data_IF_039748168780
#
_entry.id   IF_039748168780
#
_cell.length_a   1.000
_cell.length_b   1.000
_cell.length_c   1.000
_cell.angle_alpha   90.00
_cell.angle_beta   90.00
_cell.angle_gamma   90.00
#
_symmetry.space_group_name_H-M   'P 1'
#
loop_
_entity.id
_entity.type
_entity.pdbx_description
1 polymer ?
#
# COMPACT_ATOMS: atom_id res chain seq x y z
N UNK A 1 7.03 6.40 16.84
CA UNK A 1 6.10 7.18 15.61
C UNK A 1 5.56 6.12 14.92
N UNK A 2 5.84 5.47 14.07
CA UNK A 2 5.83 4.18 13.38
C UNK A 2 4.69 3.22 13.81
N UNK A 3 5.03 2.73 15.02
CA UNK A 3 4.31 1.32 15.74
C UNK A 3 2.47 2.12 15.96
N UNK A 4 2.32 3.60 16.40
CA UNK A 4 1.50 4.00 16.92
C UNK A 4 0.32 4.18 15.21
N UNK A 5 1.31 4.49 14.28
CA UNK A 5 -0.12 4.27 13.32
C UNK A 5 -0.38 2.92 12.47
N UNK A 6 0.54 1.96 12.99
CA UNK A 6 0.16 0.26 13.01
C UNK A 6 -0.93 0.22 13.79
N UNK A 7 -0.92 0.66 15.35
CA UNK A 7 -1.95 0.14 16.18
C UNK A 7 -3.74 1.36 15.80
N UNK A 8 -3.50 1.78 14.78
CA UNK A 8 -4.55 2.75 14.40
C UNK A 8 -5.38 2.03 13.82
N UNK A 9 -5.21 0.49 12.72
CA UNK A 9 -5.67 -0.37 12.27
C UNK A 9 -6.58 -1.29 13.13
N UNK A 10 -6.12 -1.40 14.13
CA UNK A 10 -7.17 -2.10 15.00
C UNK A 10 -8.13 -1.79 15.82
N UNK A 11 -8.63 0.10 16.08
CA UNK A 11 -9.57 0.85 16.16
C UNK A 11 -10.78 0.45 14.88
N UNK A 12 -11.72 -0.74 15.72
CA UNK A 12 -12.80 -0.87 15.36
C UNK A 12 -13.59 0.69 14.32
N UNK A 13 -13.91 1.47 14.97
CA UNK A 13 -14.29 2.91 14.46
C UNK A 13 -13.77 3.65 13.10
N UNK A 14 -12.65 2.97 12.90
CA UNK A 14 -11.66 3.52 11.69
C UNK A 14 -11.98 2.57 10.53
N UNK A 15 -12.38 2.78 9.21
CA UNK A 15 -12.10 2.14 7.85
C UNK A 15 -10.87 2.42 7.32
N UNK A 16 -10.03 1.49 6.24
CA UNK A 16 -8.66 1.99 5.94
C UNK A 16 -8.97 1.24 4.81
N UNK A 17 -9.03 2.02 3.75
CA UNK A 17 -8.87 1.48 2.20
C UNK A 17 -7.16 1.93 1.21
N UNK A 18 -6.89 0.78 1.24
CA UNK A 18 -5.08 1.31 0.42
C UNK A 18 -5.35 -0.04 -0.72
N UNK A 19 -4.51 0.89 -2.01
CA UNK A 19 -4.27 0.28 -2.84
C UNK A 19 -2.74 0.30 -3.31
N UNK A 20 -2.05 -0.34 -3.30
CA UNK A 20 -0.71 -0.52 -3.15
C UNK A 20 -0.49 -0.93 -4.78
N UNK A 21 1.23 -0.77 -5.34
CA UNK A 21 1.61 -1.37 -6.52
C UNK A 21 2.43 -2.48 -6.15
N UNK A 22 2.54 -3.80 -6.89
CA UNK A 22 3.11 -4.65 -6.62
C UNK A 22 4.72 -4.02 -6.79
N UNK A 23 4.99 -3.15 -7.25
CA UNK A 23 6.18 -2.56 -7.64
C UNK A 23 6.46 -2.19 -6.44
N UNK A 24 5.83 -1.27 -5.43
CA UNK A 24 6.01 -0.81 -4.31
C UNK A 24 6.19 -2.25 -3.15
N UNK A 25 5.77 -3.41 -3.22
CA UNK A 25 6.25 -4.58 -2.62
C UNK A 25 7.42 -5.12 -3.24
N UNK A 26 8.30 -4.72 -4.08
CA UNK A 26 9.37 -5.07 -4.67
C UNK A 26 10.86 -4.27 -4.42
N UNK A 27 10.70 -3.04 -3.75
CA UNK A 27 11.69 -2.04 -4.05
C UNK A 27 12.25 -2.40 -2.51
N UNK A 28 13.79 -2.99 -2.86
CA UNK A 28 14.59 -3.19 -1.60
C UNK A 28 15.34 -2.10 -0.92
N UNK A 29 14.36 -1.84 0.21
CA UNK A 29 14.87 -0.32 0.91
C UNK A 29 15.11 -1.27 2.01
N UNK A 30 15.15 -2.02 2.00
CA UNK A 30 15.67 -2.88 3.73
C UNK A 30 16.16 -4.25 3.16
N UNK A 31 16.94 -4.96 4.15
CA UNK A 31 17.56 -6.11 3.76
C UNK A 31 16.01 -7.40 3.92
N UNK A 32 16.49 -8.43 3.12
CA UNK A 32 15.26 -9.57 2.75
C UNK A 32 14.18 -9.71 3.93
N UNK A 33 15.52 -10.29 4.91
CA UNK A 33 14.52 -11.00 6.09
C UNK A 33 13.43 -10.31 6.68
N UNK A 34 13.96 -8.71 6.69
CA UNK A 34 13.26 -7.29 7.17
C UNK A 34 11.83 -7.11 6.24
N UNK A 35 12.07 -7.81 4.80
CA UNK A 35 11.15 -7.54 3.56
C UNK A 35 10.02 -8.25 3.97
N UNK A 36 10.48 -9.51 3.98
CA UNK A 36 9.67 -10.52 4.06
C UNK A 36 8.72 -10.57 5.13
N UNK A 37 9.12 -10.02 6.29
CA UNK A 37 8.33 -9.81 7.56
C UNK A 37 7.74 -8.72 7.17
N UNK A 38 7.59 -7.54 6.76
CA UNK A 38 6.88 -6.82 6.40
C UNK A 38 5.80 -6.96 5.33
N UNK A 39 6.08 -8.16 4.13
CA UNK A 39 4.69 -8.32 3.23
C UNK A 39 3.78 -9.84 4.03
N UNK A 40 4.60 -10.46 5.54
CA UNK A 40 3.62 -11.08 5.66
C UNK A 40 2.62 -10.47 6.34
N UNK A 41 3.61 -9.43 7.83
CA UNK A 41 2.07 -8.18 8.24
C UNK A 41 1.27 -7.60 7.44
N UNK A 42 1.81 -7.54 6.06
CA UNK A 42 0.87 -6.97 5.21
C UNK A 42 -0.15 -7.83 4.65
N UNK A 43 -0.04 -8.88 4.47
CA UNK A 43 -1.22 -9.89 4.14
C UNK A 43 -1.97 -10.05 5.67
N UNK A 44 -1.32 -10.64 7.03
CA UNK A 44 -2.35 -9.74 8.03
C UNK A 44 -2.99 -8.90 8.24
N UNK A 45 -2.63 -7.83 7.84
CA UNK A 45 -3.59 -6.74 8.08
C UNK A 45 -5.04 -6.64 6.65
N UNK A 46 -4.56 -7.19 5.68
CA UNK A 46 -5.53 -7.49 4.53
C UNK A 46 -6.55 -8.26 4.94
N UNK A 47 -6.61 -9.28 6.00
CA UNK A 47 -7.53 -9.93 6.92
C UNK A 47 -8.09 -9.44 7.66
N UNK A 48 -7.76 -7.99 8.36
CA UNK A 48 -8.52 -7.11 8.99
C UNK A 48 -10.03 -6.53 8.90
N UNK A 49 -11.11 -6.78 9.35
CA UNK A 49 -12.72 -6.30 8.65
C UNK A 49 -12.86 -5.35 8.35
N UNK A 50 -11.80 -4.17 9.16
CA UNK A 50 -11.67 -2.68 9.17
C UNK A 50 -10.88 -2.16 7.51
N UNK A 51 -10.33 -3.30 6.98
CA UNK A 51 -9.36 -3.31 5.87
C UNK A 51 -9.39 -3.11 4.86
N UNK A 52 -9.73 -2.25 3.60
CA UNK A 52 -9.54 -2.69 2.45
C UNK A 52 -8.16 -2.78 1.94
N UNK A 53 -7.53 -3.81 1.39
CA UNK A 53 -6.17 -3.71 0.80
C UNK A 53 -6.25 -4.34 -0.97
N UNK A 54 -6.39 -3.34 -1.97
CA UNK A 54 -5.96 -3.25 -3.17
C UNK A 54 -4.61 -3.41 -3.46
N UNK A 55 -4.14 -4.62 -4.44
CA UNK A 55 -2.89 -4.67 -5.43
C UNK A 55 -2.78 -4.54 -6.31
N UNK A 56 -2.16 -3.84 -7.37
CA UNK A 56 -2.29 -3.26 -8.65
C UNK A 56 -1.01 -4.61 -9.19
N UNK A 57 -1.06 -5.28 -9.81
CA UNK A 57 0.06 -6.54 -10.38
C UNK A 57 0.78 -5.49 -11.66
N UNK A 58 1.86 -6.33 -11.44
CA UNK A 58 2.35 -5.18 -13.48
C UNK A 58 1.88 -6.12 -14.85
N UNK A 59 0.96 -6.96 -14.39
CA UNK A 59 0.05 -7.18 -15.43
C UNK A 59 -1.10 -6.45 -15.89
N UNK A 60 -1.45 -5.71 -14.86
CA UNK A 60 -2.39 -4.91 -14.67
C UNK A 60 -2.58 -3.50 -15.92
N UNK A 61 -3.34 -3.34 -16.81
CA UNK A 61 -2.92 -2.12 -16.92
C UNK A 61 -3.87 -0.91 -15.95
N UNK A 62 -3.44 0.09 -15.91
CA UNK A 62 -3.68 1.22 -14.98
C UNK A 62 -4.42 1.81 -16.19
N UNK A 63 -5.47 2.48 -15.08
CA UNK A 63 -6.43 3.56 -15.47
C UNK A 63 -5.63 4.87 -15.48
N UNK A 64 -5.43 5.01 -14.27
CA UNK A 64 -3.91 6.53 -14.41
C UNK A 64 -2.82 5.69 -13.89
N UNK A 65 -2.14 6.44 -14.00
CA UNK A 65 -0.72 6.87 -13.76
C UNK A 65 -0.13 6.80 -12.14
N UNK A 66 0.22 6.13 -11.46
CA UNK A 66 0.52 5.89 -9.91
C UNK A 66 1.54 6.80 -9.86
N UNK A 67 1.36 8.24 -10.02
CA UNK A 67 2.63 9.37 -9.99
C UNK A 67 3.60 9.44 -8.34
N UNK A 68 2.63 9.60 -7.38
CA UNK A 68 3.40 9.89 -6.03
C UNK A 68 2.45 8.99 -5.22
N UNK A 69 2.64 8.75 -3.78
CA UNK A 69 1.65 8.51 -2.92
C UNK A 69 1.34 9.28 -2.01
N UNK A 70 -0.25 9.16 -1.54
CA UNK A 70 -0.54 10.51 -1.00
C UNK A 70 -1.65 9.51 -0.02
N UNK A 71 -2.30 10.28 0.97
CA UNK A 71 -3.09 9.65 1.97
C UNK A 71 -4.58 10.48 2.25
N UNK A 72 -5.46 9.68 1.86
CA UNK A 72 -7.14 10.60 1.82
C UNK A 72 -7.31 10.58 3.21
N UNK A 73 -7.93 11.55 4.23
CA UNK A 73 -8.57 11.46 5.20
C UNK A 73 -10.39 11.75 5.07
N UNK A 74 -10.56 11.01 4.79
CA UNK A 74 -11.90 11.07 4.66
C UNK A 74 -12.07 12.10 3.28
N UNK A 75 -13.13 13.24 3.87
CA UNK A 75 -13.18 14.44 2.72
C UNK A 75 -12.21 15.91 3.10
N UNK A 76 -12.09 15.65 3.82
CA UNK A 76 -11.41 16.95 4.77
C UNK A 76 -10.21 17.01 4.09
N UNK A 77 -8.95 16.28 4.38
CA UNK A 77 -7.27 16.76 3.85
C UNK A 77 -7.29 15.11 2.27
N UNK A 78 -5.48 15.85 1.97
CA UNK A 78 -4.69 14.84 1.13
C UNK A 78 -3.65 15.10 1.57
N UNK A 79 -2.80 14.07 1.69
CA UNK A 79 -1.65 14.85 2.29
C UNK A 79 -0.76 13.89 1.37
N UNK A 80 0.42 14.20 1.14
CA UNK A 80 1.21 14.30 0.28
C UNK A 80 3.15 14.22 0.88
N UNK A 81 3.65 13.51 0.66
CA UNK A 81 4.78 13.56 1.99
C UNK A 81 5.96 13.38 0.91
N UNK A 82 7.32 14.29 0.63
CA UNK A 82 8.12 14.64 -0.03
C UNK A 82 9.78 14.30 0.46
N UNK A 83 10.43 14.70 0.04
CA UNK A 83 11.79 14.22 0.54
C UNK A 83 11.98 15.46 2.09
N UNK A 84 11.38 16.52 1.52
CA UNK A 84 12.00 17.66 2.53
C UNK A 84 10.41 18.66 3.38
N UNK A 85 9.60 18.08 2.70
CA UNK A 85 8.03 18.61 3.21
C UNK A 85 6.88 17.61 3.07
N UNK A 86 5.73 18.31 3.77
CA UNK A 86 4.57 17.49 3.62
C UNK A 86 3.44 18.58 2.84
N UNK A 87 3.03 18.41 1.53
CA UNK A 87 1.95 19.33 1.08
C UNK A 87 0.19 18.94 1.90
N UNK A 88 -0.09 19.30 2.41
CA UNK A 88 -1.43 19.48 3.69
C UNK A 88 -2.40 20.16 2.77
N UNK A 89 -3.44 19.40 1.50
CA UNK A 89 -4.31 19.92 0.36
C UNK A 89 -6.00 20.02 1.10
N UNK A 90 -6.23 21.03 0.90
CA UNK A 90 -7.37 20.90 1.66
C UNK A 90 -8.53 21.75 0.93
N UNK A 91 -7.78 22.30 -0.23
CA UNK A 91 -9.45 22.92 -1.35
C UNK A 91 -10.40 21.59 -1.81
N UNK A 92 -11.48 21.64 -1.85
CA UNK A 92 -12.57 21.37 -2.20
C UNK A 92 -11.93 19.76 -3.83
N UNK A 93 -12.04 21.06 -4.45
CA UNK A 93 -11.26 20.28 -5.98
C UNK A 93 -10.29 19.72 -6.17
N UNK A 94 -9.52 19.87 -5.01
CA UNK A 94 -7.70 19.17 -4.84
C UNK A 94 -8.05 18.11 -4.22
N UNK A 95 -9.18 17.76 -3.56
CA UNK A 95 -9.31 16.40 -2.74
C UNK A 95 -10.30 15.56 -3.55
N UNK A 96 -11.35 16.16 -4.35
CA UNK A 96 -11.81 15.65 -5.32
C UNK A 96 -10.87 14.88 -6.77
N UNK A 97 -9.95 15.70 -6.81
CA UNK A 97 -9.30 15.28 -7.44
C UNK A 97 -8.34 14.13 -7.37
N UNK A 98 -7.77 14.19 -6.23
CA UNK A 98 -7.24 13.17 -5.37
C UNK A 98 -8.16 12.26 -5.10
N UNK A 99 -9.31 11.93 -4.86
CA UNK A 99 -10.80 10.85 -4.92
C UNK A 99 -10.83 10.13 -5.70
N UNK A 100 -10.86 11.13 -7.17
CA UNK A 100 -11.12 10.51 -8.56
C UNK A 100 -9.80 9.86 -8.89
N UNK A 101 -8.93 10.16 -8.88
CA UNK A 101 -7.18 9.47 -9.33
C UNK A 101 -7.53 7.83 -8.29
N UNK A 102 -7.73 7.98 -6.92
CA UNK A 102 -7.74 7.01 -5.83
C UNK A 102 -8.44 5.82 -6.52
N UNK A 103 -9.73 6.04 -6.76
CA UNK A 103 -11.06 5.85 -7.20
C UNK A 103 -10.54 4.75 -8.53
N UNK A 104 -9.89 5.28 -9.70
CA UNK A 104 -9.85 5.07 -11.00
C UNK A 104 -8.70 3.91 -10.35
N UNK A 105 -7.50 4.31 -9.71
CA UNK A 105 -6.48 3.15 -8.77
C UNK A 105 -6.96 1.82 -8.47
N UNK A 106 -8.01 1.88 -7.40
CA UNK A 106 -8.51 1.31 -6.85
C UNK A 106 -9.69 0.46 -7.72
N UNK A 107 -10.48 0.78 -8.87
CA UNK A 107 -11.13 0.31 -9.80
C UNK A 107 -10.32 -0.95 -10.56
N UNK A 108 -9.10 -0.78 -10.76
CA UNK A 108 -8.33 -1.48 -11.15
C UNK A 108 -7.15 -2.78 -10.47
N UNK A 109 -7.53 -2.27 -9.07
CA UNK A 109 -6.73 -3.28 -8.26
C UNK A 109 -7.57 -4.31 -8.03
N UNK A 110 -6.01 -5.46 -7.96
CA UNK A 110 -6.91 -6.96 -6.82
C UNK A 110 -7.19 -6.76 -5.63
N UNK A 111 -7.79 -7.60 -5.19
CA UNK A 111 -8.85 -7.37 -3.47
C UNK A 111 -8.88 -9.06 -2.94
N UNK A 112 -8.65 -9.00 -1.82
CA UNK A 112 -8.87 -10.54 -1.22
C UNK A 112 -7.52 -11.15 -1.53
N UNK A 113 -8.05 -12.90 -2.06
CA UNK A 113 -7.23 -13.68 -2.21
C UNK A 113 -6.39 -13.59 -3.60
N UNK A 114 -6.51 -12.55 -4.49
CA UNK A 114 -6.09 -12.44 -6.02
C UNK A 114 -4.72 -11.10 -5.65
N UNK A 115 -5.12 -10.44 -4.37
CA UNK A 115 -4.11 -9.67 -4.04
C UNK A 115 -2.96 -10.20 -3.21
N UNK A 116 -3.69 -11.23 -1.86
CA UNK A 116 -2.67 -12.09 -1.58
C UNK A 116 -1.51 -13.07 -2.55
N UNK A 117 -2.27 -13.38 -3.41
CA UNK A 117 -1.76 -14.41 -4.70
C UNK A 117 -0.15 -13.56 -4.80
N UNK A 118 -0.53 -11.95 -5.55
CA UNK A 118 0.94 -11.27 -5.48
C UNK A 118 1.65 -10.93 -4.77
N UNK A 119 0.69 -10.65 -3.44
CA UNK A 119 2.49 -10.70 -2.14
C UNK A 119 2.97 -11.68 -1.87
N UNK A 120 2.38 -12.93 -2.11
CA UNK A 120 2.92 -13.75 -1.82
C UNK A 120 3.77 -14.79 -3.42
N UNK A 121 3.53 -14.14 -4.34
CA UNK A 121 4.82 -14.29 -5.19
C UNK A 121 5.72 -13.00 -5.14
N UNK A 122 5.91 -12.29 -4.98
CA UNK A 122 6.73 -11.36 -4.03
C UNK A 122 7.63 -11.79 -3.27
N UNK A 123 7.08 -12.81 -2.77
CA UNK A 123 7.50 -13.35 -1.33
C UNK A 123 8.70 -14.90 -1.41
N UNK A 124 8.00 -15.28 -2.36
CA UNK A 124 8.34 -16.43 -2.64
C UNK A 124 10.17 -16.10 -3.91
N UNK A 125 9.70 -15.21 -4.65
CA UNK A 125 10.62 -13.86 -5.53
C UNK A 125 11.91 -14.11 -4.62
N UNK A 126 11.67 -12.83 -3.53
CA UNK A 126 13.01 -12.19 -2.60
C UNK A 126 13.05 -13.58 -1.84
N UNK A 127 12.45 -14.77 -1.07
CA UNK A 127 13.06 -16.07 -0.44
C UNK A 127 13.97 -16.61 -1.67
N UNK A 128 13.48 -16.86 -2.63
CA UNK A 128 14.69 -17.63 -3.55
C UNK A 128 15.80 -16.53 -4.70
N UNK A 129 15.91 -15.16 -3.84
CA UNK A 129 17.01 -14.46 -3.89
C UNK A 129 17.96 -14.31 -2.84
N UNK A 130 17.58 -15.30 -1.94
CA UNK A 130 18.61 -15.18 -0.75
C UNK A 130 19.74 -16.24 -1.17
N UNK A 131 21.23 -15.27 -1.10
CA UNK A 131 22.04 -16.49 -0.72
C UNK A 131 21.86 -17.66 0.08
N UNK A 132 22.15 -18.90 -0.31
CA UNK A 132 22.77 -19.77 1.41
C UNK A 132 24.23 -19.35 1.13
N UNK A 133 24.54 -19.03 1.98
CA UNK A 133 25.50 -18.87 2.54
C UNK A 133 26.20 -17.27 3.79
N UNK A 134 25.59 -17.37 4.81
CA UNK A 134 25.86 -16.81 6.07
C UNK A 134 27.20 -17.84 6.63
N UNK A 135 28.34 -17.77 6.46
CA UNK A 135 29.51 -18.57 7.21
C UNK A 135 30.50 -17.39 6.90
#
# INVERSE_FOLDING_TARGET
ARVRRQEILYRPDKRFHFVLTEAALRFRLCPTDVMLGQLDRLISFSQLPNVRLGIIGFETQYATSPWHGFWMYDTERVLIETFSAALDLRQPQEIELYAGAFEELAAVASYGRSARAIINGVIEDLASGVPEDGV
#
